data_IF_022655991275
#
_entry.id   IF_022655991275
#
_cell.length_a   1.000
_cell.length_b   1.000
_cell.length_c   1.000
_cell.angle_alpha   90.00
_cell.angle_beta   90.00
_cell.angle_gamma   90.00
#
_symmetry.space_group_name_H-M   'P 1'
#
loop_
_entity.id
_entity.type
_entity.pdbx_description
1 polymer ?
#
# COMPACT_ATOMS: atom_id res chain seq x y z
N UNK A 1 -65.64 -19.65 -5.65
CA UNK A 1 -65.14 -19.24 -4.34
C UNK A 1 -63.47 -19.08 -4.90
N UNK A 2 -62.89 -18.23 -5.02
CA UNK A 2 -61.39 -18.28 -5.25
C UNK A 2 -60.41 -17.97 -3.89
N UNK A 3 -59.66 -19.22 -3.85
CA UNK A 3 -59.04 -19.25 -2.55
C UNK A 3 -57.28 -18.52 -3.25
N UNK A 4 -57.25 -17.14 -2.80
CA UNK A 4 -55.97 -16.52 -2.93
C UNK A 4 -55.01 -17.20 -1.77
N UNK A 5 -54.29 -17.63 -1.92
CA UNK A 5 -52.95 -17.88 -1.25
C UNK A 5 -51.88 -16.75 -1.13
N UNK A 6 -51.73 -16.12 0.01
CA UNK A 6 -50.77 -15.28 0.26
C UNK A 6 -49.53 -15.96 0.04
N UNK A 7 -48.53 -15.16 -0.75
CA UNK A 7 -47.07 -15.41 -1.25
C UNK A 7 -46.82 -15.05 -0.11
N UNK A 8 -45.58 -15.58 0.50
CA UNK A 8 -44.90 -14.90 1.60
C UNK A 8 -43.20 -14.25 0.83
N UNK A 9 -43.22 -13.26 0.30
CA UNK A 9 -42.39 -12.91 -0.12
C UNK A 9 -41.39 -12.58 1.02
N UNK A 10 -39.96 -13.66 1.17
CA UNK A 10 -39.65 -13.64 2.28
C UNK A 10 -38.36 -12.31 1.70
N UNK A 11 -38.51 -10.55 2.20
CA UNK A 11 -37.15 -9.98 2.21
C UNK A 11 -35.99 -10.97 2.98
N UNK A 12 -35.13 -11.05 2.03
CA UNK A 12 -33.78 -11.51 2.94
C UNK A 12 -33.07 -10.40 2.67
N UNK A 13 -33.03 -9.85 3.87
CA UNK A 13 -32.69 -8.49 4.31
C UNK A 13 -31.22 -9.05 4.96
N UNK A 14 -30.33 -9.28 4.05
CA UNK A 14 -28.77 -9.13 4.22
C UNK A 14 -28.76 -7.82 4.48
N UNK A 15 -28.25 -7.67 6.15
CA UNK A 15 -27.99 -5.85 6.20
C UNK A 15 -26.49 -6.58 6.21
N UNK A 16 -25.96 -5.46 5.00
CA UNK A 16 -24.79 -5.56 5.06
C UNK A 16 -23.92 -5.22 5.87
N UNK A 17 -23.32 -6.04 6.29
CA UNK A 17 -22.52 -6.34 7.76
C UNK A 17 -21.14 -4.86 7.67
N UNK A 18 -21.31 -3.67 8.07
CA UNK A 18 -20.15 -2.94 7.94
C UNK A 18 -19.02 -3.03 8.77
N UNK A 19 -17.80 -3.78 8.36
CA UNK A 19 -16.65 -3.91 8.82
C UNK A 19 -15.43 -3.05 8.96
N UNK A 20 -15.27 -2.33 10.25
CA UNK A 20 -14.27 -1.62 10.20
C UNK A 20 -12.89 -2.31 10.07
N UNK A 21 -11.67 -1.70 9.64
CA UNK A 21 -9.90 -2.33 9.37
C UNK A 21 -9.93 -1.18 9.72
N UNK A 22 -8.94 -1.98 10.79
CA UNK A 22 -8.30 -1.23 11.91
C UNK A 22 -6.63 -0.28 11.10
N UNK A 23 -6.67 1.19 11.79
CA UNK A 23 -5.11 1.00 11.55
C UNK A 23 -4.11 0.26 11.99
N UNK A 24 -3.31 0.00 11.23
CA UNK A 24 -1.96 -0.74 11.51
C UNK A 24 -0.58 -0.20 10.80
N UNK A 25 0.62 -0.54 11.20
CA UNK A 25 1.40 -0.10 10.30
C UNK A 25 2.93 -1.10 11.04
N UNK A 26 3.72 -0.81 9.92
CA UNK A 26 4.70 -1.92 9.71
C UNK A 26 6.07 -1.02 9.25
N UNK A 27 7.43 -1.66 9.82
CA UNK A 27 8.63 -0.83 9.46
C UNK A 27 9.45 -1.97 8.39
N UNK A 28 9.94 -1.45 7.13
CA UNK A 28 10.99 -2.06 6.29
C UNK A 28 12.02 -1.51 5.81
N UNK A 29 12.95 -2.12 6.86
CA UNK A 29 14.59 -1.73 6.76
C UNK A 29 14.98 -1.60 5.64
N UNK A 30 15.99 -0.27 5.30
CA UNK A 30 16.44 0.08 3.90
C UNK A 30 18.17 -0.28 3.52
N UNK A 31 18.50 -1.06 2.72
CA UNK A 31 19.80 -1.52 3.11
C UNK A 31 20.50 -0.91 1.36
N UNK A 32 21.65 -0.69 1.22
CA UNK A 32 22.65 0.06 -0.07
C UNK A 32 22.40 -1.26 -0.70
N UNK A 33 22.06 -1.22 -1.99
CA UNK A 33 21.56 -1.85 -2.98
C UNK A 33 22.70 -1.94 -4.55
N UNK A 34 22.44 -2.65 -5.38
CA UNK A 34 22.99 -2.30 -6.53
C UNK A 34 21.68 -1.96 -7.37
N UNK A 35 22.08 -1.03 -8.65
CA UNK A 35 21.11 -0.70 -9.51
C UNK A 35 20.40 -1.88 -10.45
N UNK A 36 20.52 -2.84 -9.88
CA UNK A 36 19.90 -3.91 -10.39
C UNK A 36 18.07 -3.52 -10.30
N UNK A 37 17.39 -3.59 -11.96
CA UNK A 37 15.98 -3.55 -11.82
C UNK A 37 15.51 -2.41 -11.59
N UNK A 38 16.55 -1.31 -12.07
CA UNK A 38 15.93 0.30 -12.03
C UNK A 38 15.83 0.62 -13.38
N UNK A 39 16.06 -0.07 -14.59
CA UNK A 39 16.48 0.47 -15.92
C UNK A 39 14.77 1.23 -16.25
N UNK A 40 14.69 1.97 -17.37
CA UNK A 40 13.77 2.48 -18.62
C UNK A 40 12.32 1.52 -18.54
N UNK A 41 12.97 0.27 -18.45
CA UNK A 41 12.30 -1.07 -18.77
C UNK A 41 11.46 -1.30 -17.46
N UNK A 42 11.80 -0.86 -16.55
CA UNK A 42 11.37 -1.49 -15.32
C UNK A 42 10.78 -0.27 -14.30
N UNK A 43 11.18 0.25 -13.83
CA UNK A 43 11.10 1.75 -12.69
C UNK A 43 11.19 3.06 -13.61
N UNK A 44 11.98 2.89 -14.58
CA UNK A 44 12.09 4.46 -15.75
C UNK A 44 13.09 5.27 -15.28
N UNK A 45 14.22 4.61 -14.77
CA UNK A 45 15.15 5.26 -14.34
C UNK A 45 16.24 5.91 -14.87
N UNK A 46 17.43 6.39 -15.14
CA UNK A 46 18.10 6.22 -16.11
C UNK A 46 18.90 6.16 -14.92
N UNK A 47 19.97 5.20 -15.74
CA UNK A 47 20.96 4.23 -14.16
C UNK A 47 22.21 5.02 -14.72
N UNK A 48 23.13 5.78 -14.07
CA UNK A 48 24.44 6.44 -13.98
C UNK A 48 25.51 5.74 -13.03
N UNK A 49 26.82 5.78 -13.11
CA UNK A 49 27.89 5.47 -12.69
C UNK A 49 27.31 6.28 -10.91
N UNK A 50 26.89 7.46 -11.00
CA UNK A 50 26.69 7.94 -9.50
C UNK A 50 25.15 7.72 -8.91
N UNK A 51 24.60 6.45 -9.79
CA UNK A 51 23.08 6.11 -8.78
C UNK A 51 23.58 5.30 -7.50
N UNK A 52 22.61 6.11 -6.58
CA UNK A 52 22.97 5.25 -5.26
C UNK A 52 21.18 5.17 -5.07
N UNK A 53 20.69 3.78 -4.66
CA UNK A 53 20.18 2.42 -4.52
C UNK A 53 19.85 2.16 -3.37
N UNK A 54 18.95 2.49 -2.29
CA UNK A 54 18.46 1.62 -1.10
C UNK A 54 17.03 0.98 -1.32
N UNK A 55 17.15 -0.24 -1.01
CA UNK A 55 15.93 -1.30 -0.77
C UNK A 55 15.96 -1.78 0.38
N UNK A 56 14.26 -2.10 0.91
CA UNK A 56 13.37 -3.02 1.51
C UNK A 56 12.61 -3.99 0.88
N UNK A 57 12.29 -5.02 1.68
CA UNK A 57 11.00 -5.94 1.62
C UNK A 57 10.63 -6.26 2.79
N UNK A 58 8.97 -6.42 2.58
CA UNK A 58 8.34 -7.30 3.85
C UNK A 58 7.83 -8.13 2.99
N UNK A 59 7.56 -9.34 3.28
CA UNK A 59 7.05 -10.72 2.93
C UNK A 59 5.48 -10.58 2.69
N UNK A 60 4.88 -10.12 3.82
CA UNK A 60 3.83 -9.81 4.25
C UNK A 60 3.20 -9.41 5.22
N UNK A 61 2.12 -8.79 5.01
CA UNK A 61 1.33 -7.66 6.27
C UNK A 61 0.16 -7.60 6.53
N UNK A 62 -0.39 -7.93 7.56
CA UNK A 62 -1.71 -8.05 7.63
C UNK A 62 -2.78 -6.96 8.34
N UNK A 63 -3.92 -6.70 8.01
CA UNK A 63 -4.93 -5.44 8.23
C UNK A 63 -5.98 -6.30 8.71
N UNK A 64 -5.80 -5.42 10.14
CA UNK A 64 -7.01 -6.82 10.92
C UNK A 64 -8.87 -6.16 11.06
N UNK A 65 -9.60 -6.64 11.07
CA UNK A 65 -10.95 -5.92 11.81
C UNK A 65 -11.07 -5.34 12.84
N UNK A 66 -12.05 -4.58 13.76
CA UNK A 66 -11.78 -4.59 15.12
C UNK A 66 -12.21 -5.35 15.73
N UNK A 67 -12.73 -6.96 15.14
CA UNK A 67 -13.13 -7.69 16.44
C UNK A 67 -11.93 -8.65 16.10
N UNK A 68 -10.56 -8.59 15.27
CA UNK A 68 -9.14 -8.93 15.57
C UNK A 68 -8.80 -10.31 14.68
N UNK A 69 -10.15 -10.20 13.28
CA UNK A 69 -9.78 -11.03 12.30
C UNK A 69 -9.00 -10.62 11.28
N UNK A 70 -8.56 -11.27 10.56
CA UNK A 70 -7.71 -10.56 9.20
C UNK A 70 -8.93 -10.29 8.18
N UNK A 71 -8.99 -8.70 7.62
CA UNK A 71 -9.43 -7.95 7.07
C UNK A 71 -9.07 -7.76 5.87
N UNK A 72 -7.49 -7.66 5.54
CA UNK A 72 -6.86 -7.63 4.63
C UNK A 72 -5.27 -7.61 4.71
N UNK A 73 -5.15 -8.67 3.74
CA UNK A 73 -3.89 -8.92 3.07
C UNK A 73 -3.01 -7.94 2.01
N UNK A 74 -1.95 -8.22 2.93
CA UNK A 74 -0.65 -7.48 1.76
C UNK A 74 0.45 -8.15 2.05
N UNK A 75 1.24 -8.39 0.63
CA UNK A 75 2.17 -9.29 0.53
C UNK A 75 3.39 -8.41 -0.54
N UNK A 76 4.44 -9.28 -1.05
CA UNK A 76 5.65 -8.58 -2.18
C UNK A 76 6.06 -7.11 -1.75
N UNK A 77 5.71 -6.69 -0.56
CA UNK A 77 5.67 -5.20 -0.15
C UNK A 77 7.82 -5.39 -0.56
N UNK A 78 7.68 -3.73 -1.61
CA UNK A 78 9.25 -3.72 -1.97
C UNK A 78 9.11 -2.17 -1.87
N UNK A 79 10.54 -1.55 -1.53
CA UNK A 79 10.68 -0.48 -1.34
C UNK A 79 12.42 -0.63 -2.32
N UNK A 80 12.17 0.98 -3.09
CA UNK A 80 13.39 0.94 -3.91
C UNK A 80 13.26 2.67 -3.87
N UNK A 81 14.13 3.00 -3.31
CA UNK A 81 14.55 4.38 -3.10
C UNK A 81 16.42 4.44 -3.82
N UNK A 82 15.96 5.86 -4.63
CA UNK A 82 17.01 5.84 -6.08
C UNK A 82 17.19 7.68 -5.43
N UNK A 83 18.61 7.92 -5.79
CA UNK A 83 19.09 9.03 -5.88
C UNK A 83 20.15 8.66 -7.04
N UNK A 84 19.66 10.07 -8.23
CA UNK A 84 20.41 9.43 -9.74
C UNK A 84 20.19 11.10 -10.18
N UNK A 85 20.92 11.13 -11.25
CA UNK A 85 20.70 12.89 -12.30
C UNK A 85 20.49 12.23 -13.56
N UNK A 86 19.52 13.54 -13.31
CA UNK A 86 19.03 13.59 -14.93
C UNK A 86 19.84 15.28 -15.98
N UNK A 87 19.72 15.13 -16.63
CA UNK A 87 20.12 16.51 -17.00
C UNK A 87 21.27 17.56 -15.98
N UNK A 88 21.92 16.79 -15.55
CA UNK A 88 22.84 17.56 -14.80
C UNK A 88 22.40 17.74 -13.22
N UNK A 89 21.10 17.19 -13.12
CA UNK A 89 19.96 17.83 -11.85
C UNK A 89 20.04 16.68 -11.19
N UNK A 90 20.20 16.56 -9.65
CA UNK A 90 20.12 15.49 -8.99
C UNK A 90 18.87 15.20 -8.09
N UNK A 91 18.32 14.08 -8.19
CA UNK A 91 16.88 14.01 -7.76
C UNK A 91 17.06 12.41 -7.23
N UNK A 92 15.88 12.59 -6.05
CA UNK A 92 15.69 10.78 -5.60
C UNK A 92 14.13 11.13 -5.44
N UNK A 93 14.10 9.63 -6.22
CA UNK A 93 12.32 9.29 -5.20
C UNK A 93 12.75 7.84 -4.68
N UNK A 94 11.47 7.72 -4.10
CA UNK A 94 11.25 6.29 -3.37
C UNK A 94 9.93 5.75 -4.35
N UNK A 95 9.87 4.36 -4.45
CA UNK A 95 8.88 3.35 -5.18
C UNK A 95 8.94 2.72 -3.85
N UNK A 96 7.16 2.33 -3.86
CA UNK A 96 6.68 1.53 -2.94
C UNK A 96 5.98 0.66 -4.34
N UNK A 97 5.73 -0.73 -4.00
CA UNK A 97 5.19 -1.83 -4.42
C UNK A 97 4.84 -2.70 -3.56
N UNK A 98 3.58 -3.45 -3.72
CA UNK A 98 3.07 -4.39 -3.32
C UNK A 98 1.47 -4.83 -3.70
N UNK A 99 0.96 -6.30 -3.43
CA UNK A 99 0.27 -7.00 -3.91
C UNK A 99 -0.68 -5.99 -2.09
N UNK A 100 -1.86 -6.37 -2.62
CA UNK A 100 -3.29 -5.63 -1.61
C UNK A 100 -4.18 -6.91 -2.08
N UNK A 101 -4.71 -7.63 -1.45
CA UNK A 101 -5.94 -8.76 -1.67
C UNK A 101 -7.48 -8.27 -1.27
N UNK A 102 -7.50 -8.05 -2.11
CA UNK A 102 -9.22 -7.53 -2.07
C UNK A 102 -10.06 -9.00 -1.28
N UNK A 103 -10.29 -9.18 -0.25
CA UNK A 103 -10.73 -9.94 0.40
C UNK A 103 -12.14 -10.30 0.02
N UNK A 104 -12.64 -11.21 0.99
CA UNK A 104 -14.49 -11.22 1.22
C UNK A 104 -14.94 -9.81 1.16
N UNK A 105 -14.46 -8.48 0.83
CA UNK A 105 -14.82 -7.65 1.27
C UNK A 105 -14.38 -6.37 0.49
N UNK A 106 -15.46 -5.74 0.01
CA UNK A 106 -15.71 -4.25 -0.74
C UNK A 106 -15.69 -3.01 0.29
N UNK A 107 -14.87 -1.76 -0.29
CA UNK A 107 -15.13 -0.45 0.37
C UNK A 107 -16.28 0.04 0.60
N UNK A 108 -16.42 0.54 1.49
CA UNK A 108 -18.04 1.20 1.53
C UNK A 108 -18.28 2.56 0.48
N UNK A 109 -17.24 3.04 1.08
CA UNK A 109 -16.78 4.75 0.12
C UNK A 109 -15.55 4.57 -0.56
N UNK A 110 -14.48 5.78 -0.25
CA UNK A 110 -13.50 6.09 -1.09
C UNK A 110 -12.44 4.80 0.31
N UNK A 111 -11.54 4.39 -0.64
CA UNK A 111 -10.58 3.32 0.06
C UNK A 111 -9.55 3.86 1.26
N UNK A 112 -9.56 3.53 2.56
CA UNK A 112 -9.06 5.00 3.71
C UNK A 112 -7.61 4.66 2.88
N UNK A 113 -6.74 3.86 2.18
CA UNK A 113 -5.59 4.27 1.21
C UNK A 113 -4.74 3.84 2.45
N UNK A 114 -3.06 4.26 2.46
CA UNK A 114 -2.40 4.01 3.01
C UNK A 114 -1.46 5.10 3.22
N UNK A 115 -0.36 5.39 4.37
CA UNK A 115 0.53 6.75 4.34
C UNK A 115 1.91 6.43 4.50
N UNK A 116 3.10 6.65 4.25
CA UNK A 116 4.38 6.25 4.06
C UNK A 116 4.63 7.34 4.61
N UNK A 117 6.11 7.42 5.77
CA UNK A 117 7.15 7.79 6.32
C UNK A 117 8.30 7.02 6.22
N UNK A 118 9.70 8.32 5.64
CA UNK A 118 10.87 7.83 5.94
C UNK A 118 11.49 8.20 7.05
N UNK A 119 11.98 7.05 7.65
CA UNK A 119 12.80 7.45 9.01
C UNK A 119 14.07 7.18 9.04
N UNK A 120 14.90 7.47 9.78
CA UNK A 120 15.90 7.77 10.33
C UNK A 120 16.24 6.94 11.84
N UNK A 121 16.01 5.49 11.95
CA UNK A 121 16.00 4.68 13.25
C UNK A 121 14.49 5.38 13.66
N UNK A 122 14.83 5.86 14.50
CA UNK A 122 13.19 6.13 15.32
C UNK A 122 12.56 7.31 14.77
N UNK A 123 13.31 7.98 13.99
CA UNK A 123 12.56 9.72 14.03
C UNK A 123 12.35 9.65 12.84
N UNK A 124 10.99 10.16 12.40
CA UNK A 124 10.68 10.48 11.44
C UNK A 124 10.86 11.63 10.22
N UNK A 125 11.65 11.33 9.29
CA UNK A 125 12.68 12.50 8.62
C UNK A 125 11.46 13.10 7.61
N UNK A 126 10.76 12.60 7.09
CA UNK A 126 9.41 12.83 6.04
C UNK A 126 8.10 12.31 5.78
N UNK A 127 7.31 12.95 6.25
CA UNK A 127 5.57 11.87 6.02
C UNK A 127 5.39 12.32 4.11
N UNK A 128 5.11 11.19 3.53
CA UNK A 128 4.68 11.62 2.61
C UNK A 128 3.32 11.58 2.17
N UNK A 129 2.70 12.16 1.28
CA UNK A 129 1.62 12.01 0.79
C UNK A 129 0.92 10.65 0.76
N UNK A 130 -0.63 10.77 1.69
CA UNK A 130 -1.17 9.75 1.76
C UNK A 130 -1.67 9.23 0.15
N UNK A 131 -1.92 8.07 -0.01
CA UNK A 131 -2.15 7.36 -1.33
C UNK A 131 -3.34 6.12 -1.29
N UNK A 132 -4.00 6.08 -2.03
CA UNK A 132 -5.06 5.12 -2.31
C UNK A 132 -5.02 3.69 -2.89
N UNK A 133 -5.71 2.60 -2.02
CA UNK A 133 -5.23 1.52 -3.00
C UNK A 133 -5.65 0.94 -4.24
N UNK A 134 -5.03 0.88 -4.88
CA UNK A 134 -5.60 0.22 -6.39
C UNK A 134 -6.04 -1.54 -5.64
N UNK A 135 -7.67 -1.35 -5.71
CA UNK A 135 -8.44 -2.15 -5.31
C UNK A 135 -9.87 -2.62 -5.56
N UNK A 136 -9.67 -2.70 -7.12
CA UNK A 136 -10.96 -2.83 -8.16
C UNK A 136 -12.49 -3.44 -7.47
N UNK A 137 -11.58 -4.74 -7.34
CA UNK A 137 -12.48 -5.75 -7.07
C UNK A 137 -12.32 -6.90 -5.86
N UNK A 138 -13.41 -7.32 -5.45
CA UNK A 138 -13.08 -8.41 -4.02
C UNK A 138 -12.57 -9.96 -4.95
N UNK A 139 -12.11 -10.60 -3.91
CA UNK A 139 -11.47 -11.94 -4.31
C UNK A 139 -10.32 -12.16 -5.34
N UNK A 140 -9.40 -11.10 -5.27
CA UNK A 140 -8.68 -11.12 -6.11
C UNK A 140 -7.23 -10.09 -5.36
N UNK A 141 -5.74 -10.34 -6.11
CA UNK A 141 -4.64 -9.59 -5.99
C UNK A 141 -4.36 -8.44 -6.69
N UNK A 142 -4.41 -7.76 -6.53
CA UNK A 142 -3.69 -6.44 -6.93
C UNK A 142 -2.43 -5.75 -6.77
N UNK A 143 -1.31 -5.63 -7.47
CA UNK A 143 -0.18 -4.81 -7.52
C UNK A 143 -0.53 -2.83 -7.32
N UNK A 144 0.53 -2.91 -6.71
CA UNK A 144 0.01 -1.08 -6.61
C UNK A 144 1.57 -0.83 -6.20
N UNK A 145 1.40 0.74 -6.80
CA UNK A 145 2.80 1.12 -7.13
C UNK A 145 2.64 2.53 -6.74
N UNK A 146 3.47 3.44 -5.83
CA UNK A 146 3.57 4.51 -5.68
C UNK A 146 4.85 4.92 -5.90
N UNK A 147 4.79 5.99 -6.51
CA UNK A 147 6.27 7.05 -6.37
C UNK A 147 6.72 8.09 -5.76
N UNK A 148 7.21 8.31 -4.77
CA UNK A 148 7.31 9.62 -4.78
C UNK A 148 8.58 10.72 -4.45
N UNK A 149 8.54 11.36 -4.70
CA UNK A 149 10.06 12.45 -5.01
C UNK A 149 10.35 12.99 -3.57
N UNK A 150 11.30 12.70 -3.02
CA UNK A 150 11.80 13.32 -1.69
C UNK A 150 13.76 14.40 -1.65
N UNK A 151 13.89 15.33 -1.06
CA UNK A 151 14.94 15.40 -0.62
C UNK A 151 16.12 14.93 -0.81
N UNK A 152 17.16 15.42 -1.07
CA UNK A 152 18.32 14.56 -1.56
C UNK A 152 19.07 14.03 -0.20
N UNK A 153 18.81 14.91 1.09
CA UNK A 153 19.10 15.11 2.50
C UNK A 153 18.36 13.91 3.34
N UNK A 154 17.06 14.20 2.81
CA UNK A 154 16.02 12.41 3.15
C UNK A 154 16.48 11.19 2.68
N UNK A 155 16.82 11.22 1.30
CA UNK A 155 17.21 9.69 0.75
C UNK A 155 18.95 9.36 1.70
N UNK A 156 19.55 10.49 1.56
CA UNK A 156 20.84 10.09 2.20
C UNK A 156 21.12 9.79 3.87
N UNK A 157 19.40 10.30 4.63
CA UNK A 157 19.35 9.69 6.24
C UNK A 157 18.76 8.40 6.48
N UNK A 158 17.81 8.63 5.36
CA UNK A 158 16.75 7.63 5.69
C UNK A 158 17.57 5.89 5.42
N UNK A 159 17.21 5.08 6.93
CA UNK A 159 17.10 3.62 6.83
C UNK A 159 16.35 2.79 6.95
N UNK A 160 15.11 3.48 6.77
CA UNK A 160 13.73 2.95 7.26
C UNK A 160 12.51 3.28 6.57
N UNK A 161 11.65 2.49 5.78
CA UNK A 161 9.98 3.46 5.11
C UNK A 161 9.49 2.61 6.58
N UNK A 162 8.34 2.91 6.83
CA UNK A 162 7.18 3.19 7.65
C UNK A 162 5.99 3.36 6.95
N UNK A 163 4.93 1.47 6.66
CA UNK A 163 3.58 1.66 6.09
C UNK A 163 3.21 1.55 6.80
N UNK A 164 1.83 2.38 7.00
CA UNK A 164 0.66 2.66 7.71
C UNK A 164 -0.29 2.60 6.94
N UNK A 165 -1.12 1.30 6.98
CA UNK A 165 -2.65 1.19 6.35
C UNK A 165 -3.46 1.59 7.23
N UNK A 166 -4.65 2.63 6.46
CA UNK A 166 -4.89 3.76 7.44
C UNK A 166 -6.60 2.77 7.37
N UNK A 167 -7.50 3.35 8.36
CA UNK A 167 -9.11 2.75 8.65
C UNK A 167 -9.75 2.44 7.44
N UNK A 168 -10.09 1.58 7.53
CA UNK A 168 -11.08 1.49 6.32
C UNK A 168 -12.26 0.98 6.54
N UNK A 169 -13.71 1.58 6.01
CA UNK A 169 -14.84 0.94 6.27
C UNK A 169 -15.29 0.07 4.89
N UNK A 170 -15.55 -1.32 5.41
CA UNK A 170 -15.98 -2.47 3.91
C UNK A 170 -17.03 -3.03 4.32
N UNK A 171 -17.32 -3.78 3.27
CA UNK A 171 -19.21 -4.49 3.62
C UNK A 171 -18.74 -6.21 3.11
N UNK A 172 -19.12 -6.84 3.76
CA UNK A 172 -19.03 -8.41 2.96
C UNK A 172 -19.39 -8.47 1.64
N UNK A 173 -18.78 -9.11 0.66
CA UNK A 173 -19.28 -9.87 -0.27
C UNK A 173 -19.95 -11.45 -0.64
#
# INVERSE_FOLDING_TARGET
MSHTHPVLVAFNTTENIVLVLTENTTLIELKTAKPTGLGMTQLGIPVLDSTLVKKGKLNEFLQSTADGKVGRRYQNIRVTAVKTAEGGIESAKVFLQFEAFGDDNVPVGANGGYTVALLSSADALLTLPASSLFLPYGRAWYENQAVFDVPLEVFDKADQLQLTVNTDQVRAI
#
